data_IF_736589932931
#
_entry.id   IF_736589932931
#
_cell.length_a   1.000
_cell.length_b   1.000
_cell.length_c   1.000
_cell.angle_alpha   90.00
_cell.angle_beta   90.00
_cell.angle_gamma   90.00
#
_symmetry.space_group_name_H-M   'P 1'
#
loop_
_entity.id
_entity.type
_entity.pdbx_description
1 polymer ?
#
# COMPACT_ATOMS: atom_id res chain seq x y z
N UNK A 1 17.60 7.07 -14.16
CA UNK A 1 17.57 7.72 -13.11
C UNK A 1 17.65 6.63 -11.94
N UNK A 2 18.16 7.06 -10.95
CA UNK A 2 18.21 5.95 -9.71
C UNK A 2 17.37 6.89 -8.40
N UNK A 3 16.67 6.24 -7.94
CA UNK A 3 16.13 6.38 -6.16
C UNK A 3 16.39 5.63 -5.46
N UNK A 4 17.55 6.12 -4.40
CA UNK A 4 18.10 5.31 -3.55
C UNK A 4 17.38 5.05 -2.31
N UNK A 5 17.46 4.15 -1.24
CA UNK A 5 16.53 3.85 -0.52
C UNK A 5 16.54 4.75 0.83
N UNK A 6 16.04 5.44 1.82
CA UNK A 6 15.82 6.79 2.42
C UNK A 6 15.24 6.02 3.62
N UNK A 7 14.82 5.24 4.01
CA UNK A 7 14.61 4.42 5.76
C UNK A 7 14.81 2.77 5.64
N UNK A 8 15.67 2.53 4.63
CA UNK A 8 16.99 1.40 4.89
C UNK A 8 17.46 1.68 6.21
N UNK A 9 17.58 0.68 7.45
CA UNK A 9 18.44 0.66 8.14
C UNK A 9 17.89 1.71 9.57
N UNK A 10 16.11 2.21 9.41
CA UNK A 10 15.82 2.48 10.17
C UNK A 10 13.92 1.63 10.19
N UNK A 11 13.47 1.66 9.71
CA UNK A 11 12.49 1.32 9.11
C UNK A 11 12.06 -0.34 8.45
N UNK A 12 13.63 -0.92 8.16
CA UNK A 12 13.67 -2.12 7.90
C UNK A 12 14.96 -2.63 7.59
N UNK A 13 15.54 -3.57 8.04
CA UNK A 13 17.33 -4.11 8.21
C UNK A 13 17.75 -3.74 6.65
N UNK A 14 19.13 -4.15 6.79
CA UNK A 14 19.89 -4.09 5.40
C UNK A 14 21.01 -5.50 5.32
N UNK A 15 21.38 -5.89 4.21
CA UNK A 15 21.80 -7.11 4.11
C UNK A 15 21.26 -8.29 4.20
N UNK A 16 21.96 -9.39 4.87
CA UNK A 16 21.49 -10.29 5.43
C UNK A 16 20.06 -10.91 6.48
N UNK A 17 20.25 -9.62 7.16
CA UNK A 17 18.55 -9.47 8.11
C UNK A 17 17.63 -9.25 7.41
N UNK A 18 17.96 -8.15 6.46
CA UNK A 18 16.53 -7.89 5.82
C UNK A 18 16.19 -9.45 4.92
N UNK A 19 17.08 -10.26 4.22
CA UNK A 19 16.37 -11.70 3.45
C UNK A 19 16.47 -12.53 4.80
N UNK A 20 16.57 -12.98 5.99
CA UNK A 20 16.38 -13.43 7.17
C UNK A 20 14.69 -12.88 7.75
N UNK A 21 14.57 -11.71 7.75
CA UNK A 21 13.21 -11.71 7.94
C UNK A 21 12.05 -11.59 6.76
N UNK A 22 12.90 -11.41 6.06
CA UNK A 22 11.34 -11.69 4.94
C UNK A 22 11.19 -13.22 4.35
N UNK A 23 11.61 -14.13 4.88
CA UNK A 23 11.88 -15.66 4.91
C UNK A 23 11.36 -15.63 6.21
N UNK A 24 11.42 -15.10 7.31
CA UNK A 24 10.41 -15.38 8.19
C UNK A 24 8.94 -14.78 8.22
N UNK A 25 8.88 -14.12 7.43
CA UNK A 25 7.65 -13.14 7.18
C UNK A 25 6.81 -14.38 6.33
N UNK A 26 7.60 -14.37 4.85
CA UNK A 26 6.97 -15.67 4.12
C UNK A 26 7.16 -17.26 4.39
N UNK A 27 7.51 -17.28 5.94
CA UNK A 27 7.81 -19.07 6.54
C UNK A 27 6.87 -20.05 5.66
N UNK A 28 5.72 -19.55 4.93
CA UNK A 28 4.23 -20.11 5.25
C UNK A 28 3.52 -20.05 3.72
N UNK A 29 4.56 -19.10 3.02
CA UNK A 29 4.48 -19.09 1.31
C UNK A 29 4.65 -20.28 0.74
N UNK A 30 2.99 -20.67 0.19
CA UNK A 30 2.60 -21.47 -0.96
C UNK A 30 3.57 -21.71 -2.15
N UNK A 31 2.63 -22.92 -3.08
CA UNK A 31 3.35 -22.47 -4.68
C UNK A 31 3.12 -21.11 -5.72
N UNK A 32 3.88 -20.88 -6.85
CA UNK A 32 3.28 -19.73 -7.21
C UNK A 32 2.20 -20.21 -8.23
N UNK A 33 0.76 -19.12 -8.09
CA UNK A 33 -0.33 -19.00 -8.59
C UNK A 33 -0.28 -19.10 -10.03
N UNK A 34 -1.27 -19.68 -10.78
CA UNK A 34 -1.09 -19.50 -12.54
C UNK A 34 -2.56 -18.49 -12.61
N UNK A 35 -3.55 -18.26 -11.89
CA UNK A 35 -5.20 -17.44 -12.04
C UNK A 35 -5.14 -15.90 -11.89
N UNK A 36 -4.11 -15.57 -11.83
CA UNK A 36 -4.27 -13.54 -11.94
C UNK A 36 -5.83 -12.81 -11.83
N UNK A 37 -5.98 -13.47 -10.44
CA UNK A 37 -7.65 -13.03 -10.09
C UNK A 37 -7.35 -11.61 -9.09
N UNK A 38 -6.01 -11.60 -8.39
CA UNK A 38 -5.78 -10.40 -7.32
C UNK A 38 -5.81 -9.06 -8.21
N UNK A 39 -6.80 -7.84 -8.12
CA UNK A 39 -6.18 -6.53 -8.98
C UNK A 39 -5.99 -6.04 -8.23
N UNK A 40 -6.26 -5.44 -6.55
CA UNK A 40 -5.40 -4.79 -6.11
C UNK A 40 -5.04 -5.38 -4.50
N UNK A 41 -4.44 -4.73 -3.99
CA UNK A 41 -3.87 -4.95 -2.19
C UNK A 41 -3.74 -4.08 -1.33
N UNK A 42 -4.30 -3.71 -0.24
CA UNK A 42 -3.72 -2.89 0.64
C UNK A 42 -3.06 -3.36 2.02
N UNK A 43 -1.52 -2.87 1.87
CA UNK A 43 -0.86 -3.17 2.78
C UNK A 43 0.20 -2.18 3.95
N UNK A 44 -0.05 -2.17 5.12
CA UNK A 44 0.86 -1.23 5.94
C UNK A 44 2.63 -0.79 5.34
N UNK A 45 2.47 0.58 5.89
CA UNK A 45 4.32 0.64 6.06
C UNK A 45 4.88 1.46 6.70
N UNK A 46 4.14 0.96 8.45
CA UNK A 46 5.00 1.45 9.36
C UNK A 46 6.56 0.57 9.21
N UNK A 47 7.40 0.99 10.51
CA UNK A 47 8.81 -0.19 10.53
C UNK A 47 8.34 -1.89 10.56
N UNK A 48 9.50 -2.61 9.81
CA UNK A 48 9.06 -3.96 9.61
C UNK A 48 8.85 -4.64 10.82
N UNK A 49 9.38 -4.26 11.60
CA UNK A 49 8.81 -5.12 13.27
C UNK A 49 7.73 -4.93 13.87
N UNK A 50 7.29 -3.80 13.35
CA UNK A 50 5.51 -3.65 14.05
C UNK A 50 4.71 -4.51 12.92
N UNK A 51 4.89 -4.34 11.29
CA UNK A 51 3.55 -4.32 10.30
C UNK A 51 4.26 -5.14 9.40
N UNK A 52 5.69 -5.36 9.41
CA UNK A 52 6.14 -6.03 8.41
C UNK A 52 4.98 -7.72 7.81
N UNK A 53 5.03 -8.27 9.12
CA UNK A 53 4.37 -9.82 9.01
C UNK A 53 2.84 -9.21 8.24
N UNK A 54 2.18 -8.66 8.59
CA UNK A 54 0.92 -7.69 8.27
C UNK A 54 0.89 -7.43 6.39
N UNK A 55 1.86 -7.08 6.19
CA UNK A 55 2.33 -6.37 4.77
C UNK A 55 2.79 -7.47 3.84
N UNK A 56 3.33 -8.21 5.18
CA UNK A 56 3.58 -9.69 3.71
C UNK A 56 2.46 -10.74 3.69
N UNK A 57 1.14 -10.65 4.27
CA UNK A 57 0.24 -11.46 3.90
C UNK A 57 -0.90 -10.96 2.88
N UNK A 58 -0.12 -9.44 1.87
CA UNK A 58 -0.83 -9.00 0.90
C UNK A 58 -0.18 -9.50 -0.05
N UNK A 59 1.30 -9.83 0.26
CA UNK A 59 2.19 -10.48 -1.39
C UNK A 59 2.10 -11.51 -1.02
N UNK A 60 1.77 -12.34 -0.05
CA UNK A 60 1.74 -13.56 -0.34
C UNK A 60 0.65 -14.17 -1.06
N UNK A 61 -0.54 -13.72 -0.84
CA UNK A 61 -1.73 -13.81 -1.57
C UNK A 61 -1.66 -13.83 -3.18
N UNK A 62 -0.94 -12.28 -3.28
CA UNK A 62 -0.70 -12.04 -4.80
C UNK A 62 0.29 -12.87 -5.66
N UNK A 63 1.55 -13.64 -4.91
CA UNK A 63 2.13 -14.56 -4.91
C UNK A 63 1.44 -16.05 -5.51
N UNK A 64 0.66 -16.31 -4.59
CA UNK A 64 0.30 -17.43 -5.03
C UNK A 64 -1.64 -17.44 -5.48
N UNK A 65 -1.46 -16.22 -5.99
CA UNK A 65 -2.15 -15.89 -7.04
C UNK A 65 -1.70 -15.75 -8.52
N UNK A 66 -0.36 -15.69 -8.95
CA UNK A 66 -0.14 -15.29 -9.61
C UNK A 66 0.75 -13.57 -10.08
N UNK A 67 1.91 -13.89 -10.51
CA UNK A 67 2.38 -12.42 -10.15
C UNK A 67 2.23 -11.75 -11.49
N UNK A 68 1.96 -10.02 -11.36
CA UNK A 68 2.05 -9.30 -12.52
C UNK A 68 2.74 -9.11 -13.31
N UNK A 69 2.95 -8.21 -14.48
CA UNK A 69 3.99 -7.49 -15.03
C UNK A 69 4.87 -6.36 -14.40
N UNK A 70 3.14 -5.57 -13.62
CA UNK A 70 3.87 -4.04 -12.87
C UNK A 70 3.06 -4.07 -11.53
N UNK A 71 3.79 -3.40 -10.79
CA UNK A 71 3.01 -3.24 -9.68
C UNK A 71 2.86 -1.66 -9.17
N UNK A 72 1.50 -1.27 -9.40
CA UNK A 72 1.37 0.42 -9.24
C UNK A 72 1.14 0.59 -7.83
N UNK A 73 2.91 1.17 -7.38
CA UNK A 73 2.12 1.09 -5.73
C UNK A 73 1.99 2.93 -4.91
N UNK A 74 0.91 3.07 -4.55
CA UNK A 74 0.35 4.40 -4.39
C UNK A 74 0.85 4.59 -3.40
N UNK A 75 1.07 5.51 -2.45
CA UNK A 75 0.98 6.02 -1.12
C UNK A 75 1.06 7.34 -0.65
N UNK A 76 0.74 7.67 0.53
CA UNK A 76 1.03 8.94 1.37
C UNK A 76 1.88 9.66 0.54
N UNK A 77 1.83 11.29 0.61
CA UNK A 77 2.90 11.76 0.71
C UNK A 77 3.32 12.74 2.20
N UNK A 78 3.74 12.06 3.11
CA UNK A 78 4.53 12.72 4.20
C UNK A 78 5.37 14.12 3.99
N UNK A 79 6.06 13.66 3.00
CA UNK A 79 7.02 14.79 2.96
C UNK A 79 6.32 16.74 2.98
N UNK A 80 5.29 16.47 1.67
CA UNK A 80 5.20 17.43 1.46
C UNK A 80 6.00 18.21 0.40
N UNK A 81 6.78 17.33 -0.64
CA UNK A 81 7.37 18.07 -1.56
C UNK A 81 6.82 17.52 -2.69
N UNK A 82 7.19 17.95 -4.11
CA UNK A 82 6.45 17.70 -4.87
C UNK A 82 5.24 17.92 -5.84
N UNK A 83 4.82 17.59 -6.35
CA UNK A 83 3.17 17.67 -7.01
C UNK A 83 2.22 16.63 -5.48
N UNK A 84 1.19 17.44 -5.81
CA UNK A 84 -0.27 17.09 -4.75
C UNK A 84 -0.22 15.46 -5.43
N UNK A 85 0.04 14.79 -6.43
CA UNK A 85 -0.41 13.80 -6.71
C UNK A 85 0.81 13.32 -8.53
N UNK A 86 1.72 12.81 -7.64
CA UNK A 86 2.96 12.64 -8.04
C UNK A 86 3.28 11.79 -8.66
N UNK A 87 3.30 10.78 -10.15
CA UNK A 87 3.81 9.36 -10.39
C UNK A 87 5.35 9.20 -10.74
N UNK A 88 6.09 8.85 -10.19
CA UNK A 88 8.11 8.32 -10.62
C UNK A 88 7.89 8.20 -12.27
N UNK A 89 8.76 8.97 -12.78
CA UNK A 89 8.72 8.93 -14.34
C UNK A 89 9.54 7.62 -15.14
N UNK A 90 10.86 7.82 -14.34
CA UNK A 90 11.40 6.61 -15.36
C UNK A 90 12.51 6.12 -14.22
N UNK A 91 13.17 5.17 -14.74
CA UNK A 91 14.58 4.67 -14.49
C UNK A 91 14.41 3.32 -13.32
N UNK A 92 15.16 3.85 -12.08
CA UNK A 92 15.12 2.37 -10.90
C UNK A 92 14.96 2.77 -9.71
N UNK A 93 14.34 2.52 -8.82
CA UNK A 93 14.45 2.60 -7.12
C UNK A 93 15.01 1.21 -6.71
N UNK A 94 16.50 1.74 -5.71
CA UNK A 94 17.24 0.67 -5.30
C UNK A 94 16.82 0.31 -3.71
N UNK A 95 17.03 -0.72 -3.12
CA UNK A 95 17.25 -1.33 -2.04
C UNK A 95 17.86 -2.20 -1.27
N UNK A 96 17.80 -2.47 -0.32
CA UNK A 96 19.64 -3.39 -0.28
C UNK A 96 19.07 -4.68 -1.13
N UNK A 97 17.99 -4.92 -1.19
CA UNK A 97 17.68 -6.57 -1.89
C UNK A 97 18.00 -5.91 -3.50
N UNK A 98 18.28 -4.86 -4.18
CA UNK A 98 18.81 -4.77 -5.71
C UNK A 98 17.89 -3.33 -6.02
N UNK A 99 17.67 -3.66 -7.35
CA UNK A 99 17.09 -2.02 -8.00
C UNK A 99 15.91 -3.08 -8.88
N UNK A 100 14.72 -2.13 -8.29
CA UNK A 100 13.80 -2.75 -9.36
C UNK A 100 13.29 -0.96 -10.87
N UNK A 101 12.87 -1.73 -11.35
CA UNK A 101 12.46 -0.93 -12.55
C UNK A 101 11.43 -0.11 -12.56
N UNK A 102 11.26 0.82 -12.93
CA UNK A 102 10.00 1.55 -13.28
C UNK A 102 9.19 1.34 -14.56
N UNK A 103 8.26 1.06 -14.57
CA UNK A 103 7.27 0.49 -15.98
C UNK A 103 7.30 2.17 -16.79
N UNK A 104 8.39 2.77 -17.01
CA UNK A 104 8.22 3.94 -17.97
C UNK A 104 7.06 4.69 -19.13
N UNK A 105 6.54 3.35 -19.44
CA UNK A 105 5.63 3.53 -20.68
C UNK A 105 4.02 3.77 -19.84
N UNK A 106 4.05 2.97 -18.70
CA UNK A 106 2.67 2.83 -17.74
C UNK A 106 2.77 4.52 -17.35
N UNK A 107 3.68 4.78 -16.87
CA UNK A 107 3.40 5.68 -16.21
C UNK A 107 3.26 7.20 -16.89
N UNK A 108 4.09 7.05 -17.97
CA UNK A 108 3.86 8.16 -18.99
C UNK A 108 2.38 8.23 -19.21
N UNK A 109 1.68 6.61 -19.61
CA UNK A 109 0.29 6.76 -20.04
C UNK A 109 -0.45 6.85 -18.88
N UNK A 110 -0.37 6.60 -17.30
CA UNK A 110 -1.09 7.04 -16.37
C UNK A 110 -1.12 8.28 -16.36
N UNK A 111 -0.07 9.41 -16.74
CA UNK A 111 -0.23 10.37 -16.67
C UNK A 111 -0.92 11.34 -17.91
N UNK A 112 -0.95 10.80 -19.01
CA UNK A 112 -1.82 11.17 -19.95
C UNK A 112 -3.14 10.89 -19.66
N UNK A 113 -3.64 9.96 -19.07
CA UNK A 113 -5.31 9.55 -18.63
C UNK A 113 -5.36 10.69 -17.41
N UNK A 114 -5.07 11.06 -16.45
CA UNK A 114 -5.18 11.71 -15.70
C UNK A 114 -5.14 13.18 -15.99
N UNK A 115 -6.01 13.55 -15.41
CA UNK A 115 -6.47 15.37 -15.39
C UNK A 115 -5.58 15.79 -14.27
N UNK A 116 -5.36 15.31 -13.51
CA UNK A 116 -4.62 15.86 -11.81
C UNK A 116 -2.84 15.56 -12.05
N UNK A 117 -2.68 14.19 -12.34
CA UNK A 117 -1.39 13.33 -12.19
C UNK A 117 -0.32 14.11 -12.62
N UNK A 118 0.89 14.83 -12.01
CA UNK A 118 2.56 15.10 -12.69
C UNK A 118 3.03 14.12 -12.58
N UNK A 119 4.02 13.88 -13.88
CA UNK A 119 5.29 13.22 -13.52
C UNK A 119 6.38 13.67 -12.68
N UNK A 120 6.46 13.77 -11.61
CA UNK A 120 7.57 14.30 -10.73
C UNK A 120 8.51 13.06 -9.99
N UNK A 121 9.50 13.49 -9.49
CA UNK A 121 10.91 12.61 -8.73
C UNK A 121 10.93 13.52 -7.50
N UNK A 122 10.32 14.77 -7.20
CA UNK A 122 10.67 15.20 -5.87
C UNK A 122 9.67 14.83 -4.78
N UNK A 123 8.32 14.54 -5.49
CA UNK A 123 7.54 14.17 -4.13
C UNK A 123 7.67 12.57 -3.89
N UNK A 124 9.07 11.70 -4.14
CA UNK A 124 9.51 10.35 -3.80
C UNK A 124 10.49 10.63 -3.47
N UNK A 125 11.42 11.25 -3.60
CA UNK A 125 12.41 11.98 -3.03
C UNK A 125 13.04 11.41 -1.60
N UNK A 126 12.31 11.41 -1.01
CA UNK A 126 12.63 11.25 0.81
C UNK A 126 11.18 10.74 1.29
N UNK A 127 10.26 10.28 0.22
CA UNK A 127 8.39 9.62 0.72
C UNK A 127 9.27 7.79 1.12
N UNK A 128 8.72 8.17 2.44
CA UNK A 128 8.59 6.58 2.88
C UNK A 128 7.97 5.13 2.22
N UNK A 129 6.56 5.68 2.27
CA UNK A 129 5.35 5.06 2.48
C UNK A 129 5.32 3.55 0.85
N UNK A 130 6.07 4.14 -0.24
CA UNK A 130 6.03 3.21 -1.14
C UNK A 130 7.21 2.60 -1.13
N UNK A 131 8.51 3.09 -0.39
CA UNK A 131 9.58 2.55 -0.35
C UNK A 131 9.76 0.93 0.27
N UNK A 132 8.99 1.11 1.56
CA UNK A 132 8.99 -0.18 2.57
C UNK A 132 8.09 -0.96 1.36
N UNK A 133 7.32 -1.18 0.39
CA UNK A 133 6.81 -1.87 0.05
C UNK A 133 7.33 -2.75 -0.78
N UNK A 134 8.73 -2.44 -1.58
CA UNK A 134 9.77 -2.38 -2.63
C UNK A 134 10.35 -3.91 -1.83
N UNK A 135 10.68 -3.95 -0.87
CA UNK A 135 11.58 -5.26 -0.77
C UNK A 135 10.33 -6.41 -0.38
N UNK A 136 9.13 -6.42 -0.37
CA UNK A 136 8.36 -7.76 -0.52
C UNK A 136 7.98 -7.72 -1.88
N UNK A 137 7.80 -6.80 -2.62
CA UNK A 137 7.48 -7.19 -4.35
C UNK A 137 9.06 -7.78 -4.76
N UNK A 138 9.99 -7.56 -4.52
CA UNK A 138 11.44 -8.00 -5.40
C UNK A 138 12.09 -9.57 -4.36
N UNK A 139 11.24 -9.63 -3.14
CA UNK A 139 10.91 -11.07 -2.41
C UNK A 139 10.06 -12.11 -3.53
N UNK A 140 9.07 -11.65 -3.54
CA UNK A 140 8.12 -12.37 -4.26
C UNK A 140 8.22 -12.42 -5.78
N UNK A 141 8.65 -11.74 -6.65
CA UNK A 141 9.44 -11.41 -7.83
C UNK A 141 10.80 -12.69 -7.69
N UNK A 142 11.78 -12.57 -7.05
CA UNK A 142 13.06 -13.80 -6.82
C UNK A 142 12.58 -14.92 -6.15
N UNK A 143 11.74 -14.96 -5.92
CA UNK A 143 11.16 -16.16 -5.34
C UNK A 143 10.13 -17.11 -6.68
N UNK A 144 9.62 -16.53 -7.50
CA UNK A 144 8.76 -16.87 -8.92
C UNK A 144 9.88 -16.96 -9.94
N UNK A 145 10.94 -16.40 -9.55
CA UNK A 145 12.23 -16.45 -10.60
C UNK A 145 11.57 -15.57 -11.90
N UNK A 146 10.79 -14.41 -11.66
CA UNK A 146 10.27 -13.61 -12.75
C UNK A 146 10.41 -12.19 -12.47
N UNK A 147 10.72 -11.53 -13.51
CA UNK A 147 10.93 -10.11 -13.54
C UNK A 147 9.62 -8.90 -13.36
N UNK A 148 9.74 -8.55 -12.33
CA UNK A 148 8.75 -7.56 -12.07
C UNK A 148 8.86 -5.66 -12.79
N UNK A 149 8.47 -4.99 -12.92
CA UNK A 149 7.99 -3.76 -12.60
C UNK A 149 7.98 -3.03 -11.86
N UNK A 150 7.72 -1.60 -11.51
CA UNK A 150 6.45 -0.95 -10.77
C UNK A 150 6.69 1.00 -11.03
N UNK A 151 5.32 0.83 -10.94
CA UNK A 151 4.80 2.40 -10.97
C UNK A 151 4.35 2.98 -9.39
N UNK A 152 5.51 3.58 -9.07
CA UNK A 152 5.41 4.89 -7.76
C UNK A 152 4.39 5.81 -7.95
N UNK A 153 3.54 6.08 -7.09
CA UNK A 153 2.59 6.81 -7.16
C UNK A 153 2.48 7.50 -5.49
N UNK A 154 2.62 8.90 -5.66
CA UNK A 154 2.64 9.52 -4.15
C UNK A 154 1.61 10.06 -4.17
N UNK A 155 0.50 10.75 -2.83
CA UNK A 155 -0.45 11.34 -3.05
C UNK A 155 -0.68 12.45 -1.95
N UNK A 156 -0.21 13.45 -1.94
CA UNK A 156 -0.15 14.59 -0.82
C UNK A 156 -1.83 15.56 -0.83
N UNK A 157 -2.51 15.35 -2.36
CA UNK A 157 -3.73 15.71 -2.30
C UNK A 157 -4.66 13.94 -1.97
N UNK A 158 -5.64 13.88 -1.72
CA UNK A 158 -6.68 12.28 -0.74
C UNK A 158 -7.51 12.34 -1.04
N UNK A 159 -8.67 13.18 -1.56
CA UNK A 159 -9.80 13.04 -1.71
C UNK A 159 -10.53 12.30 -2.66
N UNK A 160 -11.46 12.41 -2.34
CA UNK A 160 -12.40 11.89 -3.66
C UNK A 160 -12.56 11.50 -4.94
N UNK A 161 -12.46 12.68 -5.67
CA UNK A 161 -11.97 13.41 -6.82
C UNK A 161 -10.57 13.06 -7.84
N UNK A 162 -9.95 12.87 -6.72
CA UNK A 162 -8.19 12.14 -6.88
C UNK A 162 -8.24 10.88 -6.55
N UNK A 163 -9.09 10.22 -6.44
CA UNK A 163 -8.97 8.42 -6.61
C UNK A 163 -10.07 8.33 -7.53
N UNK A 164 -10.92 9.44 -7.53
CA UNK A 164 -11.71 8.83 -9.01
C UNK A 164 -11.22 8.41 -10.64
N UNK A 165 -10.61 9.96 -10.60
CA UNK A 165 -9.60 10.09 -11.32
C UNK A 165 -8.24 9.47 -12.20
N UNK A 166 -7.52 8.88 -10.55
CA UNK A 166 -6.15 8.28 -10.89
C UNK A 166 -6.61 6.87 -10.82
N UNK A 167 -8.03 6.14 -10.27
CA UNK A 167 -8.49 4.60 -10.51
C UNK A 167 -8.86 4.45 -11.60
N UNK A 168 -9.11 5.04 -12.84
CA UNK A 168 -10.01 5.70 -13.62
C UNK A 168 -8.51 5.84 -14.81
N UNK A 169 -7.88 6.41 -14.60
CA UNK A 169 -6.25 6.50 -15.70
C UNK A 169 -5.61 4.90 -15.53
N UNK A 170 -5.64 4.84 -14.47
CA UNK A 170 -4.74 3.44 -14.17
C UNK A 170 -5.32 2.47 -14.98
N UNK A 171 -7.07 2.15 -15.12
CA UNK A 171 -6.99 1.32 -15.62
C UNK A 171 -7.12 1.41 -16.96
N UNK A 172 -6.98 2.53 -17.72
CA UNK A 172 -7.27 3.22 -19.21
C UNK A 172 -6.01 3.40 -19.53
N UNK A 173 -4.51 3.42 -18.82
CA UNK A 173 -3.20 3.19 -19.38
C UNK A 173 -3.46 1.65 -19.10
N UNK A 174 -3.18 0.96 -18.56
CA UNK A 174 -3.10 -0.65 -18.60
C UNK A 174 -4.18 -1.17 -19.88
N UNK A 175 -5.05 -1.14 -19.64
CA UNK A 175 -5.89 -1.66 -21.01
C UNK A 175 -4.93 -0.68 -22.32
N UNK A 176 -4.59 0.21 -22.72
CA UNK A 176 -4.18 1.12 -23.61
C UNK A 176 -2.78 -0.14 -24.31
N UNK A 177 -1.84 -0.31 -22.85
CA UNK A 177 -0.90 -0.79 -23.30
C UNK A 177 -1.12 -2.08 -23.34
N UNK A 178 -2.03 -2.92 -23.00
CA UNK A 178 -2.49 -4.15 -22.52
C UNK A 178 -1.48 -4.72 -21.90
N UNK A 179 -1.44 -4.18 -20.90
CA UNK A 179 -0.41 -4.55 -19.35
C UNK A 179 -1.18 -5.12 -18.45
N UNK A 180 -0.25 -6.37 -17.85
CA UNK A 180 -0.98 -6.77 -16.50
C UNK A 180 -0.68 -6.03 -15.43
N UNK A 181 -1.31 -5.83 -14.12
CA UNK A 181 -0.90 -4.76 -13.07
C UNK A 181 -1.56 -5.47 -11.98
N UNK A 182 -1.46 -5.02 -10.91
CA UNK A 182 -1.82 -5.38 -9.23
C UNK A 182 -1.60 -3.43 -8.55
N UNK A 183 -2.89 -2.95 -8.40
CA UNK A 183 -2.80 -1.79 -7.95
C UNK A 183 -2.39 -2.53 -5.86
N UNK A 184 -1.39 -1.78 -5.75
CA UNK A 184 -0.71 -1.75 -4.10
C UNK A 184 -1.47 -0.20 -3.32
N UNK A 185 -1.87 -0.52 -2.49
CA UNK A 185 -2.44 0.77 -1.75
C UNK A 185 -1.61 0.76 -0.46
N UNK A 186 -0.47 1.54 -0.27
CA UNK A 186 -0.01 1.42 1.09
C UNK A 186 -0.57 2.68 2.12
N UNK A 187 -1.41 1.85 3.25
CA UNK A 187 -1.59 2.55 4.44
C UNK A 187 -1.47 2.18 5.84
N UNK A 188 -1.30 2.62 6.78
CA UNK A 188 -1.39 2.43 7.81
C UNK A 188 -3.16 3.17 8.55
N UNK A 189 -3.38 2.16 9.59
CA UNK A 189 -4.68 2.57 10.13
C UNK A 189 -4.63 4.01 10.90
N UNK A 190 -5.52 3.33 12.00
CA UNK A 190 -5.46 4.61 13.47
C UNK A 190 -4.25 4.67 13.35
N UNK A 191 -3.60 5.85 13.98
CA UNK A 191 -3.13 6.49 14.79
C UNK A 191 -3.67 6.92 15.66
N UNK A 192 -3.68 6.25 16.91
CA UNK A 192 -4.24 6.71 18.10
C UNK A 192 -2.84 6.98 19.23
N UNK A 193 -3.17 8.45 19.97
CA UNK A 193 -1.97 8.18 21.18
C UNK A 193 -2.06 9.98 21.45
N UNK A 194 -1.71 10.65 22.56
CA UNK A 194 -1.15 12.25 22.46
C UNK A 194 -0.07 12.04 21.47
N UNK A 195 0.60 11.42 21.42
CA UNK A 195 2.18 11.54 20.17
C UNK A 195 1.61 11.70 18.79
N UNK A 196 0.58 11.33 18.36
CA UNK A 196 -0.18 11.50 17.31
C UNK A 196 -1.29 12.71 17.03
N UNK A 197 -1.43 13.46 18.26
CA UNK A 197 -2.47 14.40 18.70
C UNK A 197 -4.01 13.86 18.44
N UNK A 198 -4.13 12.49 18.79
CA UNK A 198 -5.27 11.74 18.56
C UNK A 198 -6.09 11.19 19.59
N UNK A 199 -6.90 11.81 20.31
CA UNK A 199 -7.31 10.40 21.73
C UNK A 199 -8.73 10.89 21.09
N UNK A 200 -9.57 10.01 20.49
CA UNK A 200 -11.16 10.13 20.12
C UNK A 200 -12.06 9.78 21.38
N UNK A 201 -11.35 8.08 22.34
CA UNK A 201 -12.19 8.03 23.21
C UNK A 201 -10.82 7.34 24.54
N UNK A 202 -11.54 7.23 25.32
CA UNK A 202 -10.45 6.88 26.73
C UNK A 202 -11.10 6.03 26.99
N UNK A 203 -9.80 4.49 27.04
CA UNK A 203 -10.16 3.21 27.73
C UNK A 203 -9.24 2.93 28.42
N UNK A 204 -8.75 1.59 28.95
CA UNK A 204 -7.92 0.87 29.73
C UNK A 204 -7.82 -0.62 29.07
N UNK A 205 -6.20 -1.11 29.38
CA UNK A 205 -6.11 -2.54 28.93
C UNK A 205 -6.77 -2.81 27.75
N UNK A 206 -7.47 -4.17 27.50
CA UNK A 206 -7.58 -4.71 26.36
C UNK A 206 -9.33 -3.94 25.81
N UNK A 207 -9.96 -3.11 26.79
CA UNK A 207 -10.99 -2.00 26.50
C UNK A 207 -10.66 -1.23 25.15
N UNK A 208 -9.14 -0.83 25.35
CA UNK A 208 -8.51 0.58 24.59
C UNK A 208 -8.45 -0.69 23.17
N UNK A 209 -7.98 -1.80 23.29
CA UNK A 209 -7.39 -2.27 22.01
C UNK A 209 -8.80 -2.69 21.14
N UNK A 210 -9.86 -3.19 21.78
CA UNK A 210 -10.80 -3.16 20.89
C UNK A 210 -11.97 -2.00 20.26
N UNK A 211 -11.65 -1.36 21.25
CA UNK A 211 -12.25 0.15 20.86
C UNK A 211 -11.23 0.69 19.05
N UNK A 212 -10.15 0.78 19.80
CA UNK A 212 -9.02 0.79 18.13
C UNK A 212 -9.20 0.00 17.00
N UNK A 213 -9.63 -1.29 17.33
CA UNK A 213 -10.09 -2.19 16.39
C UNK A 213 -11.51 -1.97 16.13
N UNK A 214 -12.16 -1.93 16.65
CA UNK A 214 -13.50 -1.55 16.17
C UNK A 214 -13.59 -0.37 15.24
N UNK A 215 -12.95 0.85 15.34
CA UNK A 215 -13.19 1.87 14.98
C UNK A 215 -12.24 1.81 13.60
N UNK A 216 -11.33 1.36 13.13
CA UNK A 216 -10.55 0.64 11.86
C UNK A 216 -11.22 -0.16 10.82
N UNK A 217 -12.41 -0.87 11.59
CA UNK A 217 -13.39 -1.90 10.95
C UNK A 217 -14.43 -1.22 10.83
N UNK A 218 -14.71 -0.34 10.84
CA UNK A 218 -15.51 0.41 10.72
C UNK A 218 -14.98 1.27 9.28
N UNK A 219 -13.48 1.42 8.78
CA UNK A 219 -13.35 1.91 8.03
C UNK A 219 -12.86 0.87 6.81
N UNK A 220 -12.64 -0.40 7.35
CA UNK A 220 -12.44 -1.33 6.75
C UNK A 220 -13.48 -2.04 6.24
N UNK A 221 -14.40 -2.35 6.65
CA UNK A 221 -15.93 -2.53 5.88
C UNK A 221 -15.91 -1.87 4.67
N UNK A 222 -15.92 -0.53 4.92
CA UNK A 222 -16.34 0.31 3.75
C UNK A 222 -15.12 -0.34 2.67
N UNK A 223 -14.17 -0.58 2.93
CA UNK A 223 -12.81 -1.11 2.10
C UNK A 223 -13.33 -2.27 1.12
N UNK A 224 -13.94 -3.44 2.00
CA UNK A 224 -14.74 -4.54 1.72
C UNK A 224 -16.21 -4.84 1.21
N UNK A 225 -16.78 -3.26 1.08
CA UNK A 225 -18.17 -3.20 0.27
C UNK A 225 -17.70 -2.50 -1.25
N UNK A 226 -15.98 -2.44 -1.32
CA UNK A 226 -16.21 -1.05 -2.07
C UNK A 226 -16.53 0.04 -2.06
N UNK A 227 -17.48 0.76 -1.28
CA UNK A 227 -17.67 1.89 -0.85
C UNK A 227 -16.51 2.59 -0.20
N UNK A 228 -15.78 3.33 -1.08
CA UNK A 228 -14.46 4.24 -1.10
C UNK A 228 -15.20 6.25 -0.87
N UNK A 229 -16.63 5.86 -1.42
CA UNK A 229 -17.14 7.21 -0.84
C UNK A 229 -17.99 7.46 0.57
N UNK A 230 -18.29 6.30 1.08
CA UNK A 230 -18.71 5.92 2.45
C UNK A 230 -17.09 5.48 3.36
N UNK A 231 -16.20 5.12 2.81
CA UNK A 231 -15.05 5.41 3.67
C UNK A 231 -14.49 6.75 3.93
N UNK A 232 -14.66 7.61 2.77
CA UNK A 232 -14.44 8.84 3.37
C UNK A 232 -15.58 9.54 3.89
N UNK A 233 -16.62 9.34 4.30
CA UNK A 233 -17.90 9.72 5.29
C UNK A 233 -17.49 9.11 6.74
N UNK A 234 -16.93 8.18 6.69
CA UNK A 234 -16.56 7.55 8.15
C UNK A 234 -15.29 8.26 8.46
N UNK A 235 -14.31 7.75 7.49
CA UNK A 235 -12.91 9.08 7.97
C UNK A 235 -13.72 10.43 8.22
N UNK A 236 -14.50 11.28 7.63
CA UNK A 236 -15.07 12.73 7.87
C UNK A 236 -15.27 12.56 9.67
N UNK A 237 -16.43 11.62 9.65
CA UNK A 237 -17.20 11.63 11.19
C UNK A 237 -16.04 11.20 12.27
N UNK A 238 -15.31 10.37 11.87
CA UNK A 238 -14.43 10.00 13.12
C UNK A 238 -13.42 11.10 13.22
N UNK A 239 -12.96 11.44 12.30
CA UNK A 239 -11.62 12.37 12.49
C UNK A 239 -10.28 11.51 12.14
N UNK A 240 -10.70 10.53 11.49
CA UNK A 240 -9.95 9.17 11.44
C UNK A 240 -8.47 9.30 11.45
N UNK A 241 -7.37 9.12 11.74
CA UNK A 241 -6.08 9.07 11.80
C UNK A 241 -5.51 8.15 10.28
N UNK A 242 -5.99 7.51 9.56
CA UNK A 242 -5.64 6.59 8.38
C UNK A 242 -4.97 7.38 7.63
N UNK A 243 -3.71 7.23 7.06
CA UNK A 243 -2.94 7.74 6.25
C UNK A 243 -2.74 8.15 4.61
N UNK A 244 -3.37 6.61 4.51
CA UNK A 244 -3.26 6.88 2.83
C UNK A 244 -4.79 6.52 2.46
N UNK A 245 -5.94 6.97 2.69
CA UNK A 245 -6.98 6.71 2.17
C UNK A 245 -7.73 7.10 0.81
N UNK A 246 -6.64 8.01 0.37
CA UNK A 246 -6.63 8.36 -1.72
C UNK A 246 -6.23 7.19 -1.96
N UNK A 247 -5.55 6.57 -1.48
CA UNK A 247 -4.51 5.26 -2.30
C UNK A 247 -5.27 3.71 -2.11
N UNK A 248 -6.05 4.08 -0.97
CA UNK A 248 -7.32 2.84 -1.02
C UNK A 248 -8.18 3.05 -1.96
N UNK A 249 -8.88 4.19 -1.49
CA UNK A 249 -9.68 4.62 -2.53
C UNK A 249 -9.96 4.51 -4.52
N UNK A 250 -8.59 4.80 -4.73
CA UNK A 250 -7.76 4.69 -5.70
C UNK A 250 -7.93 2.87 -6.32
N UNK A 251 -7.26 2.34 -5.59
CA UNK A 251 -7.51 1.13 -5.46
C UNK A 251 -8.60 0.42 -5.60
N UNK A 252 -10.00 0.73 -5.14
CA UNK A 252 -11.12 0.64 -5.13
C UNK A 252 -11.94 0.95 -6.20
N UNK A 253 -12.07 1.81 -6.60
CA UNK A 253 -11.95 2.51 -8.47
C UNK A 253 -11.61 1.54 -9.46
N UNK A 254 -10.28 1.22 -9.49
CA UNK A 254 -8.93 0.52 -10.06
C UNK A 254 -9.84 -0.90 -10.31
N UNK A 255 -9.81 -1.31 -9.15
CA UNK A 255 -9.92 -2.58 -8.89
C UNK A 255 -11.95 -3.17 -8.98
N UNK A 256 -12.73 -2.09 -9.00
CA UNK A 256 -14.40 -2.13 -9.78
C UNK A 256 -14.31 -2.03 -11.71
N UNK A 257 -13.26 -0.93 -11.63
CA UNK A 257 -13.14 -1.03 -13.19
C UNK A 257 -12.47 -2.42 -13.76
N UNK A 258 -11.57 -2.93 -12.96
CA UNK A 258 -11.01 -4.14 -13.46
C UNK A 258 -11.85 -5.63 -12.88
N UNK A 259 -13.28 -5.40 -12.63
CA UNK A 259 -14.16 -6.59 -12.65
C UNK A 259 -13.89 -7.11 -10.95
N UNK A 260 -13.37 -6.77 -10.06
CA UNK A 260 -13.21 -7.33 -8.60
C UNK A 260 -14.59 -7.17 -8.25
N UNK A 261 -14.89 -8.41 -7.63
CA UNK A 261 -16.31 -8.89 -6.84
C UNK A 261 -15.84 -9.14 -5.22
N UNK A 262 -14.83 -9.52 -5.09
CA UNK A 262 -14.73 -9.81 -3.70
C UNK A 262 -13.66 -9.44 -3.31
N UNK A 263 -13.35 -9.04 -1.96
CA UNK A 263 -12.36 -8.31 -0.89
C UNK A 263 -12.13 -9.32 0.39
N UNK A 264 -11.29 -9.04 0.81
CA UNK A 264 -10.91 -10.47 1.88
C UNK A 264 -9.97 -9.80 2.85
N UNK A 265 -10.15 -9.65 3.92
CA UNK A 265 -8.86 -9.10 4.87
C UNK A 265 -8.70 -9.93 5.43
N UNK A 266 -7.14 -10.41 4.89
CA UNK A 266 -5.96 -11.55 5.36
C UNK A 266 -5.59 -11.50 6.55
N UNK A 267 -4.86 -10.12 7.23
CA UNK A 267 -4.81 -10.12 8.48
C UNK A 267 -5.23 -8.56 8.89
N UNK A 268 -4.85 -8.54 10.55
CA UNK A 268 -5.19 -7.10 11.17
C UNK A 268 -4.39 -7.13 12.36
N UNK A 269 -3.44 -6.38 12.53
CA UNK A 269 -2.84 -6.19 13.84
C UNK A 269 -2.62 -4.61 14.48
N UNK A 270 -2.21 -4.63 15.63
CA UNK A 270 -1.24 -3.47 16.15
C UNK A 270 -0.18 -3.11 16.68
N UNK A 271 0.44 -2.21 16.57
CA UNK A 271 1.58 -1.89 17.10
C UNK A 271 1.87 -2.26 18.41
N UNK A 272 0.92 -2.65 19.28
CA UNK A 272 0.45 -2.94 20.68
C UNK A 272 1.07 -4.41 20.93
N UNK A 273 1.04 -5.17 19.40
CA UNK A 273 2.12 -6.76 19.76
C UNK A 273 2.77 -6.52 20.15
N UNK A 274 3.83 -5.53 19.74
CA UNK A 274 5.17 -5.52 19.95
C UNK A 274 5.85 -4.75 20.45
N UNK A 275 5.15 -3.55 21.08
CA UNK A 275 5.13 -2.21 21.79
C UNK A 275 4.61 -2.63 23.21
N UNK A 276 3.55 -3.15 23.51
CA UNK A 276 3.24 -3.47 24.50
C UNK A 276 2.81 -1.99 25.34
N UNK A 277 2.57 -1.19 24.40
CA UNK A 277 2.40 0.50 25.07
C UNK A 277 1.21 1.01 24.83
N UNK A 278 0.47 1.41 25.65
CA UNK A 278 -0.90 2.10 25.27
C UNK A 278 -0.95 3.30 25.22
N UNK A 279 0.62 4.37 25.09
CA UNK A 279 0.56 5.56 24.99
C UNK A 279 0.24 5.84 23.28
N UNK A 280 1.18 5.10 22.44
CA UNK A 280 0.80 5.16 21.03
C UNK A 280 0.64 4.00 20.53
N UNK A 281 -0.89 3.66 19.84
CA UNK A 281 -0.95 2.62 18.85
C UNK A 281 -1.53 2.97 17.56
N UNK A 282 -0.68 1.63 17.09
CA UNK A 282 -1.08 2.39 15.09
C UNK A 282 -1.96 0.74 15.18
N UNK A 283 -2.90 0.95 13.86
CA UNK A 283 -3.37 -0.07 12.99
C UNK A 283 -3.13 -0.49 12.15
N UNK A 284 -2.82 -2.01 11.90
CA UNK A 284 -2.14 -1.87 10.51
C UNK A 284 -2.99 -3.75 10.17
N UNK A 285 -3.68 -3.08 8.48
CA UNK A 285 -4.53 -4.77 8.14
C UNK A 285 -3.39 -4.83 6.61
N UNK A 286 -4.29 -6.31 6.12
CA UNK A 286 -3.43 -6.60 4.83
C UNK A 286 -4.92 -7.27 4.20
N UNK A 287 -5.44 -6.45 2.81
CA UNK A 287 -6.64 -6.80 2.20
C UNK A 287 -6.18 -6.71 0.57
N UNK A 288 -6.92 -8.08 0.24
CA UNK A 288 -6.87 -8.31 -0.95
C UNK A 288 -8.06 -7.94 -1.60
N UNK A 289 -7.98 -7.62 -3.09
CA UNK A 289 -9.67 -7.33 -4.51
C UNK A 289 -9.61 -8.28 -4.87
N UNK A 290 -10.19 -9.32 -5.29
CA UNK A 290 -9.69 -10.22 -6.48
C UNK A 290 -11.70 -10.45 -7.07
N UNK A 291 -11.24 -10.45 -8.54
CA UNK A 291 -12.22 -11.04 -9.17
C UNK A 291 -12.57 -12.08 -9.23
N UNK A 292 -14.11 -12.75 -9.52
CA UNK A 292 -14.78 -13.66 -9.52
C UNK A 292 -13.39 -15.49 -10.05
#
# INVERSE_FOLDING_TARGET
MLRYPTVAGSFYPTGEELKMMLKEFFRDLGELGEERKITAGVAPHAGYVFSGFTASRTYKAIYEDGLPETFVVIGPNHTGLGSPVAIYPEGKWITPMGGIKVDEDLAKAIARHSGIADLDELAHKYEHSIEVQIPFIQYISQKAEEEVRIVPITLGLQDEEVAEDLGKAIFEASQELGRDIVVIASTDMMHYGYAYGYVPFRARGDDLLGRIKEWDFRIIQKILEFDHKGMFDEIRKMNHTMCGPGGVATAIVFSRLAGAVETEVLHYTTSFEVSRSTDAIVGYVSIVMRKA
#
